data_IF_143582142606
#
_entry.id   IF_143582142606
#
_cell.length_a   1.000
_cell.length_b   1.000
_cell.length_c   1.000
_cell.angle_alpha   90.00
_cell.angle_beta   90.00
_cell.angle_gamma   90.00
#
_symmetry.space_group_name_H-M   'P 1'
#
loop_
_entity.id
_entity.type
_entity.pdbx_description
1 polymer ?
#
# COMPACT_ATOMS: atom_id res chain seq x y z
N UNK A 1 42.38 6.11 -8.88
CA UNK A 1 41.35 6.77 -8.34
C UNK A 1 40.73 7.79 -9.15
N UNK A 2 39.45 7.22 -10.32
CA UNK A 2 39.37 8.41 -11.26
C UNK A 2 38.78 9.42 -10.49
N UNK A 3 37.87 10.44 -11.10
CA UNK A 3 37.10 11.11 -10.80
C UNK A 3 35.29 10.89 -10.13
N UNK A 4 34.98 11.04 -9.32
CA UNK A 4 33.73 10.15 -9.00
C UNK A 4 32.88 11.37 -8.51
N UNK A 5 31.43 11.18 -8.25
CA UNK A 5 30.25 11.88 -8.25
C UNK A 5 29.18 11.35 -7.95
N UNK A 6 28.00 11.85 -7.14
CA UNK A 6 26.83 11.32 -6.57
C UNK A 6 26.41 12.57 -6.75
N UNK A 7 24.96 12.53 -7.43
CA UNK A 7 24.37 13.47 -8.13
C UNK A 7 22.76 13.34 -7.83
N UNK A 8 22.19 13.96 -6.64
CA UNK A 8 20.57 14.17 -6.89
C UNK A 8 20.01 14.96 -7.68
N UNK A 9 18.61 14.64 -8.28
CA UNK A 9 17.72 15.37 -8.71
C UNK A 9 16.24 15.13 -8.73
N UNK A 10 15.31 16.04 -8.28
CA UNK A 10 13.73 15.80 -8.41
C UNK A 10 13.21 16.44 -9.51
N UNK A 11 12.13 15.63 -9.91
CA UNK A 11 11.65 16.52 -11.12
C UNK A 11 10.05 15.94 -10.99
N UNK A 12 8.75 16.39 -11.04
CA UNK A 12 7.47 15.56 -10.63
C UNK A 12 7.08 15.08 -10.18
N UNK A 13 7.82 14.87 -8.44
CA UNK A 13 7.99 13.99 -7.68
C UNK A 13 8.70 12.73 -7.55
N UNK A 14 9.54 12.45 -8.94
CA UNK A 14 10.20 11.48 -8.81
C UNK A 14 11.91 11.95 -8.42
N UNK A 15 12.26 11.42 -7.47
CA UNK A 15 13.78 11.63 -7.00
C UNK A 15 14.60 10.46 -7.64
N UNK A 16 15.89 11.13 -8.81
CA UNK A 16 16.70 10.43 -8.63
C UNK A 16 18.17 10.57 -8.74
N UNK A 17 19.15 9.17 -8.09
CA UNK A 17 20.64 9.65 -7.71
C UNK A 17 21.18 8.90 -8.43
N UNK A 18 21.67 9.61 -9.29
CA UNK A 18 23.42 9.12 -10.06
C UNK A 18 25.00 9.21 -9.63
N UNK A 19 25.32 8.33 -9.70
CA UNK A 19 26.83 7.49 -9.27
C UNK A 19 27.85 7.34 -10.32
N UNK A 20 28.70 8.01 -10.16
CA UNK A 20 29.96 8.12 -11.57
C UNK A 20 30.69 7.60 -10.43
N UNK A 21 31.52 6.76 -11.45
CA UNK A 21 32.74 6.60 -10.64
C UNK A 21 33.99 6.53 -11.52
N UNK A 22 35.14 6.76 -11.32
CA UNK A 22 36.05 6.61 -12.01
C UNK A 22 36.42 7.36 -13.34
N UNK A 23 35.61 8.44 -13.53
CA UNK A 23 35.55 9.36 -14.87
C UNK A 23 36.93 9.83 -14.93
N UNK A 24 37.27 9.86 -16.31
CA UNK A 24 38.86 10.59 -16.31
C UNK A 24 39.15 12.09 -16.30
N UNK A 25 38.13 13.18 -16.57
CA UNK A 25 37.92 14.55 -15.80
C UNK A 25 36.79 14.98 -14.59
N UNK A 26 36.93 16.01 -14.15
CA UNK A 26 35.68 16.86 -13.90
C UNK A 26 34.48 16.47 -14.42
N UNK A 27 34.65 17.13 -15.95
CA UNK A 27 33.91 17.46 -16.92
C UNK A 27 32.49 16.16 -17.58
N UNK A 28 33.31 15.24 -17.31
CA UNK A 28 32.90 14.24 -18.12
C UNK A 28 32.33 13.25 -17.06
N UNK A 29 32.53 13.45 -15.65
CA UNK A 29 31.83 12.90 -14.49
C UNK A 29 30.06 13.83 -14.28
N UNK A 30 30.21 15.02 -14.81
CA UNK A 30 29.07 15.84 -14.54
C UNK A 30 28.14 15.71 -15.90
N UNK A 31 29.04 15.48 -16.97
CA UNK A 31 28.58 15.12 -18.01
C UNK A 31 27.36 13.65 -18.23
N UNK A 32 28.16 12.70 -17.47
CA UNK A 32 28.11 11.99 -17.24
C UNK A 32 26.58 11.51 -16.15
N UNK A 33 27.16 12.13 -15.21
CA UNK A 33 25.57 12.10 -14.30
C UNK A 33 24.60 12.71 -14.98
N UNK A 34 24.41 14.14 -15.32
CA UNK A 34 23.59 14.49 -16.29
C UNK A 34 22.82 13.76 -17.13
N UNK A 35 23.71 13.05 -17.92
CA UNK A 35 22.66 12.24 -19.22
C UNK A 35 22.26 10.93 -18.21
N UNK A 36 22.74 10.40 -16.84
CA UNK A 36 22.12 9.38 -16.70
C UNK A 36 20.62 9.75 -16.09
N UNK A 37 20.43 11.06 -15.21
CA UNK A 37 19.58 12.09 -14.91
C UNK A 37 18.22 11.94 -15.63
N UNK A 38 19.13 12.74 -17.02
CA UNK A 38 17.69 13.06 -17.85
C UNK A 38 17.42 11.62 -18.38
N UNK A 39 18.18 10.19 -18.74
CA UNK A 39 17.45 9.44 -18.88
C UNK A 39 16.47 8.74 -18.61
N UNK A 40 16.62 8.70 -17.20
CA UNK A 40 15.94 7.87 -15.62
C UNK A 40 14.49 8.72 -16.03
N UNK A 41 14.55 10.61 -16.06
CA UNK A 41 13.10 11.36 -16.35
C UNK A 41 12.43 11.26 -17.18
N UNK A 42 13.80 11.08 -18.69
CA UNK A 42 13.05 10.04 -19.60
C UNK A 42 12.16 9.24 -19.77
N UNK A 43 12.63 8.24 -18.95
CA UNK A 43 12.08 6.78 -18.97
C UNK A 43 11.36 6.37 -18.01
N UNK A 44 11.48 7.06 -16.90
CA UNK A 44 10.71 6.51 -15.28
C UNK A 44 9.78 7.94 -14.89
N UNK A 45 8.74 7.47 -14.40
CA UNK A 45 7.36 8.95 -13.47
C UNK A 45 7.43 8.36 -12.28
N UNK A 46 7.18 8.99 -11.26
CA UNK A 46 6.40 9.15 -10.38
C UNK A 46 4.70 8.90 -10.30
N UNK A 47 4.12 8.08 -10.08
CA UNK A 47 3.01 7.54 -9.99
C UNK A 47 2.06 7.24 -8.96
N UNK A 48 1.44 8.74 -8.52
CA UNK A 48 0.63 8.23 -7.44
C UNK A 48 -0.33 7.02 -7.35
N UNK A 49 -0.41 6.58 -6.30
CA UNK A 49 -1.34 5.19 -6.11
C UNK A 49 -2.99 5.78 -5.49
N UNK A 50 -3.89 5.40 -6.17
CA UNK A 50 -4.98 5.20 -5.78
C UNK A 50 -5.71 4.35 -4.37
N UNK A 51 -6.20 4.27 -3.57
CA UNK A 51 -6.64 3.44 -2.57
C UNK A 51 -7.56 2.71 -3.51
N UNK A 52 -7.44 0.87 -3.52
CA UNK A 52 -8.41 0.26 -3.66
C UNK A 52 -9.91 0.18 -3.55
N UNK A 53 -10.64 0.88 -5.12
CA UNK A 53 -12.13 1.03 -4.88
C UNK A 53 -13.15 -0.15 -4.31
N UNK A 54 -13.87 0.17 -3.89
CA UNK A 54 -15.32 -1.27 -2.93
C UNK A 54 -15.11 -2.07 -2.15
N UNK A 55 -13.63 -1.52 -1.11
CA UNK A 55 -13.61 -2.43 0.39
C UNK A 55 -14.72 -2.40 0.82
N UNK A 56 -15.38 -3.75 1.24
CA UNK A 56 -16.77 -3.97 1.92
C UNK A 56 -15.96 -4.53 3.42
N UNK A 57 -16.87 -3.88 4.34
CA UNK A 57 -16.34 -4.57 5.66
C UNK A 57 -15.84 -6.29 5.69
N UNK A 58 -15.31 -6.99 6.19
CA UNK A 58 -15.59 -8.28 6.57
C UNK A 58 -16.14 -9.17 7.50
N UNK A 59 -17.00 -10.11 7.13
CA UNK A 59 -18.08 -10.49 8.08
C UNK A 59 -17.42 -11.10 9.25
N UNK A 60 -17.77 -10.98 10.60
CA UNK A 60 -17.08 -11.62 11.86
C UNK A 60 -17.75 -12.63 12.35
N UNK A 61 -17.26 -13.88 12.66
CA UNK A 61 -18.03 -14.97 12.98
C UNK A 61 -18.01 -15.28 14.56
N UNK A 62 -18.98 -15.03 15.27
CA UNK A 62 -18.86 -15.41 17.04
C UNK A 62 -18.38 -14.29 17.55
N UNK A 63 -18.13 -12.89 16.67
CA UNK A 63 -18.14 -11.46 17.31
C UNK A 63 -19.91 -10.90 17.72
N UNK A 64 -19.14 -9.99 18.74
CA UNK A 64 -19.95 -8.73 19.43
C UNK A 64 -20.58 -8.01 18.37
N UNK A 65 -19.70 -7.87 17.51
CA UNK A 65 -19.99 -6.68 15.90
C UNK A 65 -20.22 -8.16 14.49
N UNK A 66 -21.11 -7.81 13.74
CA UNK A 66 -21.10 -8.78 12.94
C UNK A 66 -20.26 -8.38 11.33
N UNK A 67 -19.50 -7.34 11.82
CA UNK A 67 -18.50 -7.29 10.93
C UNK A 67 -17.18 -6.21 11.10
N UNK A 68 -16.14 -6.23 10.89
CA UNK A 68 -15.38 -5.30 10.88
C UNK A 68 -14.82 -4.40 9.37
N UNK A 69 -14.37 -2.86 9.79
CA UNK A 69 -14.07 -2.77 8.58
C UNK A 69 -12.22 -2.69 8.75
N UNK A 70 -12.46 -2.49 7.28
CA UNK A 70 -10.72 -2.47 6.35
C UNK A 70 -10.15 -1.35 6.78
N UNK A 71 -8.75 -1.13 7.03
CA UNK A 71 -7.97 0.18 6.53
C UNK A 71 -6.79 -0.87 6.03
N UNK A 72 -6.25 0.28 5.37
CA UNK A 72 -4.79 0.28 5.31
C UNK A 72 -4.14 1.30 5.28
N UNK A 73 -2.43 1.54 4.86
CA UNK A 73 -1.64 2.42 4.74
C UNK A 73 -1.12 2.07 2.95
N UNK A 74 -1.52 3.35 2.49
CA UNK A 74 -1.56 3.65 0.82
C UNK A 74 0.45 4.01 0.72
N UNK A 75 1.03 3.37 0.39
CA UNK A 75 2.70 3.99 -0.49
C UNK A 75 2.21 5.22 -1.58
N UNK A 76 2.01 5.95 -0.52
CA UNK A 76 1.60 7.37 -1.72
C UNK A 76 2.27 7.13 -3.09
N UNK A 77 3.26 6.83 -3.42
CA UNK A 77 3.55 7.22 -4.80
C UNK A 77 4.68 5.72 -5.16
N UNK A 78 4.63 5.36 -6.27
CA UNK A 78 5.73 4.19 -7.39
C UNK A 78 6.25 4.89 -8.28
N UNK A 79 7.57 3.99 -8.26
CA UNK A 79 7.90 4.38 -9.75
C UNK A 79 7.86 3.85 -10.31
N UNK A 80 7.45 3.66 -12.27
CA UNK A 80 7.39 2.86 -12.75
C UNK A 80 7.56 3.63 -14.35
N UNK A 81 8.41 2.91 -15.20
CA UNK A 81 8.29 3.06 -16.77
C UNK A 81 7.26 4.23 -17.32
N UNK A 82 6.97 4.98 -17.88
CA UNK A 82 6.67 5.83 -18.31
C UNK A 82 5.85 5.22 -19.91
N UNK A 83 5.98 4.36 -20.43
CA UNK A 83 5.21 3.46 -21.35
C UNK A 83 4.49 2.72 -20.66
N UNK A 84 4.00 2.22 -19.50
CA UNK A 84 3.50 1.16 -18.59
C UNK A 84 2.39 1.55 -17.57
N UNK A 85 2.40 3.30 -17.70
CA UNK A 85 1.73 3.98 -16.45
C UNK A 85 0.26 3.64 -16.78
N UNK A 86 0.24 3.37 -18.24
CA UNK A 86 -1.80 2.56 -18.05
C UNK A 86 -2.06 1.43 -18.16
N UNK A 87 -0.73 0.69 -18.01
CA UNK A 87 -1.37 -0.96 -17.67
C UNK A 87 -1.03 -1.19 -16.06
N UNK A 88 -1.31 -0.10 -15.16
CA UNK A 88 -1.43 -0.64 -13.53
C UNK A 88 -3.07 -0.96 -13.38
N UNK A 89 -2.51 -2.05 -12.41
CA UNK A 89 -3.84 -2.67 -11.98
C UNK A 89 -3.85 -3.26 -10.47
N UNK A 90 -4.88 -2.88 -10.16
CA UNK A 90 -4.95 -3.48 -8.39
C UNK A 90 -5.50 -4.72 -8.18
N UNK A 91 -5.02 -5.55 -7.71
CA UNK A 91 -5.56 -7.04 -7.12
C UNK A 91 -5.90 -6.83 -5.62
N UNK A 92 -7.37 -6.92 -5.45
CA UNK A 92 -7.34 -7.30 -3.93
C UNK A 92 -8.09 -8.53 -3.45
N UNK A 93 -7.04 -9.04 -2.75
CA UNK A 93 -7.17 -10.47 -1.78
C UNK A 93 -8.14 -10.25 -0.30
N UNK A 94 -9.33 -10.20 -0.75
CA UNK A 94 -9.94 -10.44 1.16
C UNK A 94 -10.30 -11.55 1.71
N UNK A 95 -10.63 -11.77 2.90
CA UNK A 95 -10.72 -12.79 3.54
C UNK A 95 -12.41 -12.59 3.56
N UNK A 96 -13.03 -13.95 2.95
CA UNK A 96 -14.43 -14.00 3.28
C UNK A 96 -15.30 -13.70 4.76
N UNK A 97 -14.82 -14.28 5.16
CA UNK A 97 -14.38 -13.95 6.80
C UNK A 97 -14.35 -14.36 8.24
N UNK A 98 -13.80 -13.72 9.01
CA UNK A 98 -12.96 -14.14 10.21
C UNK A 98 -13.57 -14.31 11.63
N UNK A 99 -13.32 -14.87 12.46
CA UNK A 99 -13.61 -15.62 14.07
C UNK A 99 -13.09 -14.42 14.92
N UNK A 100 -14.22 -13.97 15.72
CA UNK A 100 -13.83 -13.63 16.83
C UNK A 100 -12.96 -13.91 17.55
N UNK A 101 -12.13 -14.05 18.59
CA UNK A 101 -11.88 -11.91 18.66
C UNK A 101 -10.41 -11.71 17.49
N UNK A 102 -11.03 -10.27 16.68
CA UNK A 102 -10.16 -10.15 15.86
C UNK A 102 -9.57 -8.58 16.91
N UNK A 103 -8.17 -8.20 16.11
CA UNK A 103 -7.84 -7.29 17.07
C UNK A 103 -7.21 -6.02 15.85
N UNK A 104 -7.34 -4.94 16.39
CA UNK A 104 -7.29 -4.17 15.83
C UNK A 104 -5.72 -3.77 14.68
N UNK A 105 -5.29 -4.09 13.45
CA UNK A 105 -4.08 -4.14 12.83
C UNK A 105 -4.06 -5.50 12.73
N UNK A 106 -4.70 -6.53 12.36
CA UNK A 106 -4.54 -7.67 12.17
C UNK A 106 -5.00 -7.90 10.66
N UNK A 107 -3.94 -8.36 9.93
CA UNK A 107 -4.42 -8.45 8.74
C UNK A 107 -5.46 -9.47 8.36
N UNK A 108 -5.90 -9.12 7.69
CA UNK A 108 -7.77 -9.75 6.70
C UNK A 108 -7.32 -10.02 5.14
N UNK A 109 -6.55 -9.46 4.53
CA UNK A 109 -6.15 -9.84 2.99
C UNK A 109 -4.86 -8.97 2.77
N UNK A 110 -4.60 -8.64 1.25
CA UNK A 110 -3.75 -7.62 0.86
C UNK A 110 -4.30 -7.14 -0.45
N UNK A 111 -3.52 -5.99 -1.09
CA UNK A 111 -3.84 -5.57 -2.29
C UNK A 111 -2.32 -5.49 -3.04
N UNK A 112 -2.22 -6.39 -4.46
CA UNK A 112 -1.16 -6.53 -5.23
C UNK A 112 -1.29 -5.40 -6.07
N UNK A 113 -0.49 -4.63 -6.45
CA UNK A 113 -0.11 -3.34 -7.51
C UNK A 113 0.64 -4.40 -8.84
N UNK A 114 -0.16 -4.40 -9.62
CA UNK A 114 0.55 -4.90 -11.11
C UNK A 114 0.71 -4.12 -11.76
N UNK A 115 2.01 -4.31 -12.53
CA UNK A 115 2.21 -3.51 -13.79
C UNK A 115 2.99 -4.21 -15.00
N UNK A 116 1.73 -4.40 -15.64
CA UNK A 116 2.07 -5.07 -16.81
C UNK A 116 2.55 -6.65 -16.66
N UNK A 117 1.28 -6.89 -15.56
CA UNK A 117 0.96 -8.35 -14.80
C UNK A 117 1.89 -8.34 -14.18
N UNK A 118 2.82 -7.97 -14.24
CA UNK A 118 4.15 -8.21 -12.92
C UNK A 118 3.58 -7.58 -11.56
N UNK A 119 3.36 -7.83 -10.27
CA UNK A 119 3.70 -7.31 -8.68
C UNK A 119 4.69 -6.85 -8.84
N UNK A 120 4.46 -5.17 -8.41
CA UNK A 120 5.36 -4.47 -7.74
C UNK A 120 5.71 -4.29 -6.89
N UNK A 121 4.40 -4.23 -6.09
CA UNK A 121 4.07 -3.77 -4.72
C UNK A 121 2.72 -4.87 -4.01
N UNK A 122 2.83 -5.40 -2.96
CA UNK A 122 1.75 -5.44 -2.50
C UNK A 122 1.84 -4.91 -0.64
N UNK A 123 0.52 -4.45 -0.31
CA UNK A 123 0.39 -4.33 0.75
C UNK A 123 -0.65 -4.54 1.60
N UNK A 124 -0.76 -4.80 2.67
CA UNK A 124 -1.69 -5.49 3.88
C UNK A 124 -3.20 -4.36 3.72
N UNK A 125 -3.86 -5.62 3.96
CA UNK A 125 -5.65 -4.97 4.21
C UNK A 125 -5.44 -5.29 5.99
N UNK A 126 -6.08 -4.57 7.00
CA UNK A 126 -6.15 -4.87 8.32
C UNK A 126 -7.22 -4.22 9.24
N UNK A 127 -7.80 -5.68 10.04
CA UNK A 127 -8.98 -4.57 10.76
C UNK A 127 -8.87 -3.01 11.18
N UNK A 128 -9.51 -2.54 11.25
CA UNK A 128 -9.38 -0.91 11.60
C UNK A 128 -9.70 -0.51 13.03
N UNK A 129 -10.49 -2.12 13.84
CA UNK A 129 -11.02 -1.99 15.00
C UNK A 129 -11.00 -3.56 15.40
N UNK A 130 -10.70 -3.24 16.92
CA UNK A 130 -10.88 -5.08 17.72
C UNK A 130 -12.61 -5.65 17.34
N UNK A 131 -12.85 -6.53 17.83
CA UNK A 131 -14.18 -6.99 17.40
C UNK A 131 -13.71 -8.38 18.92
N UNK A 132 -14.47 -8.07 19.97
CA UNK A 132 -14.36 -9.19 20.77
C UNK A 132 -15.48 -10.27 20.38
N UNK A 133 -14.98 -11.46 21.06
CA UNK A 133 -15.81 -12.50 21.03
C UNK A 133 -17.19 -12.65 21.93
N UNK A 134 -18.47 -12.91 21.24
CA UNK A 134 -19.25 -13.07 21.34
C UNK A 134 -19.65 -14.10 22.64
N UNK A 135 -19.62 -13.61 24.03
CA UNK A 135 -19.61 -15.13 25.16
C UNK A 135 -21.64 -15.21 25.28
N UNK A 136 -21.58 -16.16 26.27
CA UNK A 136 -22.80 -16.28 26.66
C UNK A 136 -23.32 -15.30 27.67
N UNK A 137 -22.60 -14.48 28.50
CA UNK A 137 -22.57 -13.66 29.62
C UNK A 137 -23.60 -12.41 28.90
N UNK A 138 -22.59 -12.28 27.87
CA UNK A 138 -22.70 -10.98 26.84
C UNK A 138 -24.10 -10.95 25.90
N UNK A 139 -24.29 -12.26 25.52
CA UNK A 139 -25.72 -12.48 24.25
C UNK A 139 -26.80 -12.01 25.37
N UNK A 140 -26.78 -12.67 26.65
CA UNK A 140 -28.00 -12.74 27.73
C UNK A 140 -28.20 -10.82 28.17
N UNK A 141 -27.01 -10.23 28.27
CA UNK A 141 -27.41 -9.12 28.60
C UNK A 141 -27.96 -8.32 27.44
N UNK A 142 -27.44 -8.55 26.42
CA UNK A 142 -27.90 -8.05 25.19
C UNK A 142 -29.36 -8.20 24.72
N UNK A 143 -29.75 -9.17 25.06
CA UNK A 143 -31.32 -9.72 25.02
C UNK A 143 -32.11 -9.54 25.98
N UNK A 144 -31.09 -8.95 26.99
CA UNK A 144 -32.59 -8.32 28.26
C UNK A 144 -32.68 -6.95 28.22
N UNK A 145 -31.23 -6.47 27.32
CA UNK A 145 -31.46 -4.79 27.10
C UNK A 145 -32.34 -4.55 26.23
N UNK A 146 -32.33 -5.60 25.10
CA UNK A 146 -33.35 -5.62 23.58
C UNK A 146 -34.76 -5.35 24.43
N UNK A 147 -34.77 -6.08 25.44
CA UNK A 147 -36.40 -6.73 26.19
C UNK A 147 -36.58 -5.41 26.36
N UNK A 148 -35.69 -4.91 27.51
CA UNK A 148 -36.44 -3.86 28.28
C UNK A 148 -36.44 -2.12 27.55
N UNK A 149 -35.63 -2.36 26.21
CA UNK A 149 -36.35 -0.75 25.20
C UNK A 149 -37.15 -1.14 24.86
N UNK A 150 -37.66 -2.16 24.60
CA UNK A 150 -39.19 -2.53 23.43
C UNK A 150 -40.22 -2.57 24.41
N UNK A 151 -39.85 -2.14 25.97
CA UNK A 151 -41.18 -1.97 26.97
C UNK A 151 -41.32 -0.44 26.97
#
# INVERSE_FOLDING_TARGET
>A
AGSCLSATAERDGLGLIAVVMGADTSDHRFAAARSLLDWGFANYKAQPLEGPAGLTPVPVTRGVEPEVPVSFDLPGTIVIPRDKAESISQQVELADSVEAPVTAGQELGSVKVQVDGKTVLTYPLVASQAVDRMTLSRAFKALLRALLAAS
#
